data_IF_364208382853
#
_entry.id   IF_364208382853
#
_cell.length_a   1.000
_cell.length_b   1.000
_cell.length_c   1.000
_cell.angle_alpha   90.00
_cell.angle_beta   90.00
_cell.angle_gamma   90.00
#
_symmetry.space_group_name_H-M   'P 1'
#
loop_
_entity.id
_entity.type
_entity.pdbx_description
1 polymer ?
#
# COMPACT_ATOMS: atom_id res chain seq x y z
N UNK A 1 3.43 5.46 7.43
CA UNK A 1 4.44 6.32 6.64
C UNK A 1 5.07 6.94 7.62
N UNK A 2 5.74 7.53 7.84
CA UNK A 2 6.45 8.57 8.69
C UNK A 2 7.22 10.03 8.23
N UNK A 3 6.26 10.81 8.10
CA UNK A 3 6.66 12.08 7.33
C UNK A 3 5.91 13.40 8.55
N UNK A 4 6.40 14.68 7.70
CA UNK A 4 6.20 15.65 8.11
C UNK A 4 5.06 16.47 7.12
N UNK A 5 3.90 16.25 7.70
CA UNK A 5 3.01 17.18 6.89
C UNK A 5 2.90 18.44 6.70
N UNK A 6 3.49 18.91 5.44
CA UNK A 6 3.53 20.11 5.12
C UNK A 6 1.77 20.88 4.93
N UNK A 7 0.96 21.37 5.77
CA UNK A 7 -0.55 21.90 4.92
C UNK A 7 -1.14 22.01 6.52
N UNK A 8 -2.03 22.95 6.53
CA UNK A 8 -3.16 23.56 7.62
C UNK A 8 -4.19 22.26 8.07
N UNK A 9 -4.04 21.69 9.14
CA UNK A 9 -4.46 20.56 8.88
C UNK A 9 -3.98 19.13 9.88
N UNK A 10 -2.83 19.82 10.94
CA UNK A 10 -2.40 18.28 11.91
C UNK A 10 -3.49 18.19 12.95
N UNK A 11 -3.99 17.01 12.91
CA UNK A 11 -5.35 16.77 13.79
C UNK A 11 -4.61 16.19 15.06
N UNK A 12 -3.30 15.94 14.77
CA UNK A 12 -2.33 15.16 16.04
C UNK A 12 -0.78 15.61 16.26
N UNK A 13 -0.72 16.01 17.14
CA UNK A 13 0.59 16.51 17.33
C UNK A 13 1.05 17.81 16.74
N UNK A 14 2.33 17.72 16.59
CA UNK A 14 3.10 19.21 15.35
C UNK A 14 2.39 19.54 14.16
N UNK A 15 1.94 18.52 13.89
CA UNK A 15 2.46 17.88 12.20
C UNK A 15 3.39 17.80 11.67
N UNK A 16 4.25 17.97 12.59
CA UNK A 16 5.32 16.97 12.05
C UNK A 16 6.20 15.80 12.79
N UNK A 17 5.41 14.78 12.26
CA UNK A 17 5.62 13.60 12.73
C UNK A 17 7.13 12.90 12.74
N UNK A 18 7.77 12.79 11.87
CA UNK A 18 9.28 12.49 12.23
C UNK A 18 10.17 13.80 13.25
N UNK A 19 9.86 14.79 13.04
CA UNK A 19 10.45 15.50 13.85
C UNK A 19 10.25 15.09 15.21
N UNK A 20 8.53 15.14 16.08
CA UNK A 20 8.29 14.64 17.32
C UNK A 20 8.94 13.34 17.59
N UNK A 21 8.91 12.31 16.48
CA UNK A 21 9.64 10.68 16.69
C UNK A 21 10.87 11.17 16.89
N UNK A 22 12.30 11.98 16.26
CA UNK A 22 13.34 12.04 16.91
C UNK A 22 13.46 12.21 18.11
N UNK A 23 12.67 13.68 18.22
CA UNK A 23 12.88 14.44 19.59
C UNK A 23 12.52 13.31 20.60
N UNK A 24 11.13 12.62 21.05
CA UNK A 24 10.81 11.52 22.03
C UNK A 24 12.06 10.42 22.05
N UNK A 25 12.55 9.89 20.97
CA UNK A 25 13.18 9.00 20.80
C UNK A 25 14.93 9.09 21.89
N UNK A 26 14.91 10.56 21.24
CA UNK A 26 16.58 10.86 21.34
C UNK A 26 16.21 11.49 22.76
N UNK A 27 15.32 11.83 23.14
CA UNK A 27 15.23 12.66 25.03
C UNK A 27 15.01 11.29 25.89
N UNK A 28 15.58 10.23 25.60
CA UNK A 28 15.91 9.09 26.56
C UNK A 28 17.05 8.88 26.42
N UNK A 29 17.98 8.60 27.53
CA UNK A 29 19.48 8.16 27.55
C UNK A 29 19.67 6.38 26.72
N UNK A 30 20.80 6.77 25.82
CA UNK A 30 21.00 5.59 25.25
C UNK A 30 20.13 5.33 23.82
N UNK A 31 19.47 5.58 23.44
CA UNK A 31 18.37 5.39 22.72
C UNK A 31 18.91 5.11 21.56
N UNK A 32 18.11 4.80 20.15
CA UNK A 32 18.55 3.90 19.14
C UNK A 32 17.02 3.78 18.29
N UNK A 33 17.59 4.39 17.11
CA UNK A 33 16.06 4.24 16.48
C UNK A 33 16.51 3.67 15.01
N UNK A 34 15.82 2.70 14.42
CA UNK A 34 15.51 1.72 13.31
C UNK A 34 14.43 1.67 12.61
N UNK A 35 14.49 2.12 11.25
CA UNK A 35 13.41 2.63 10.42
C UNK A 35 13.57 1.71 9.57
N UNK A 36 12.11 1.07 9.50
CA UNK A 36 12.28 -0.09 8.15
C UNK A 36 11.24 0.51 7.40
N UNK A 37 11.55 -0.25 6.27
CA UNK A 37 10.58 0.59 5.26
C UNK A 37 10.65 0.15 3.74
N UNK A 38 10.09 0.30 2.73
CA UNK A 38 10.12 -0.21 1.24
C UNK A 38 9.90 1.05 0.17
N UNK A 39 11.05 1.18 -0.19
CA UNK A 39 10.89 2.34 -1.09
C UNK A 39 9.94 2.35 -2.12
N UNK A 40 9.86 0.70 -2.33
CA UNK A 40 8.63 0.43 -3.50
C UNK A 40 7.56 0.41 -3.60
N UNK A 41 7.06 1.18 -2.26
CA UNK A 41 5.73 1.26 -1.50
C UNK A 41 5.49 2.87 -1.80
N UNK A 42 4.01 2.83 -2.21
CA UNK A 42 3.42 4.93 -1.91
C UNK A 42 4.40 5.66 -0.74
N UNK A 43 4.82 6.42 -1.45
CA UNK A 43 5.33 7.59 -0.52
C UNK A 43 4.37 8.18 0.30
N UNK A 44 4.62 8.95 1.22
CA UNK A 44 3.23 10.03 1.96
C UNK A 44 3.12 11.17 0.43
N UNK A 45 2.02 11.30 1.34
CA UNK A 45 1.13 12.17 0.32
C UNK A 45 1.89 13.91 -0.18
N UNK A 46 2.11 13.89 -1.31
CA UNK A 46 2.97 15.01 -1.83
C UNK A 46 4.60 14.78 -2.00
N UNK A 47 5.02 13.43 -1.81
CA UNK A 47 6.45 13.24 -1.14
C UNK A 47 6.88 12.37 -2.15
N UNK A 48 7.72 12.59 -3.57
CA UNK A 48 8.74 11.28 -4.03
C UNK A 48 9.31 10.14 -2.91
N UNK A 49 9.66 10.18 -1.91
CA UNK A 49 10.43 8.95 -0.86
C UNK A 49 9.74 9.53 0.26
N UNK A 50 9.66 8.50 1.08
CA UNK A 50 9.60 9.08 2.98
C UNK A 50 11.23 9.43 3.40
N UNK A 51 10.60 10.67 4.02
CA UNK A 51 11.90 10.89 4.66
C UNK A 51 12.69 10.37 5.74
N UNK A 52 11.99 9.22 6.22
CA UNK A 52 12.67 8.61 7.51
C UNK A 52 13.32 7.44 6.84
N UNK A 53 12.92 7.46 5.17
CA UNK A 53 13.78 6.42 4.77
C UNK A 53 15.01 6.90 4.05
N UNK A 54 15.06 8.59 4.07
CA UNK A 54 16.45 9.29 3.52
C UNK A 54 17.68 9.77 4.45
N UNK A 55 18.64 8.86 4.38
CA UNK A 55 19.79 8.86 5.12
C UNK A 55 20.39 10.45 5.40
N UNK A 56 20.21 11.05 4.39
CA UNK A 56 20.51 12.42 4.22
C UNK A 56 19.98 13.72 5.11
N UNK A 57 18.59 12.77 4.90
CA UNK A 57 17.50 13.74 5.64
C UNK A 57 18.01 13.38 7.25
N UNK A 58 17.49 11.91 7.63
CA UNK A 58 18.04 12.21 9.08
C UNK A 58 19.18 12.03 9.23
N UNK A 59 20.79 12.04 8.50
CA UNK A 59 21.59 12.80 8.87
C UNK A 59 21.81 14.32 9.58
N UNK A 60 20.06 15.25 9.12
CA UNK A 60 20.19 16.09 9.30
C UNK A 60 19.92 16.59 10.43
N UNK A 61 19.41 15.87 11.43
CA UNK A 61 19.19 15.50 12.91
C UNK A 61 20.30 15.73 13.79
N UNK A 62 21.96 15.21 12.91
CA UNK A 62 22.62 15.42 13.87
C UNK A 62 22.55 14.16 13.77
N UNK A 63 22.29 12.88 13.91
CA UNK A 63 22.51 11.22 13.89
C UNK A 63 23.76 10.90 13.11
N UNK A 64 23.59 9.80 13.58
CA UNK A 64 24.39 8.69 12.95
C UNK A 64 24.12 8.00 12.34
N UNK A 65 23.72 7.72 10.97
CA UNK A 65 22.95 6.97 10.48
C UNK A 65 23.80 5.84 9.52
N UNK A 66 23.54 4.66 9.33
CA UNK A 66 23.66 3.51 8.84
C UNK A 66 22.63 2.85 8.25
N UNK A 67 22.86 3.05 6.64
CA UNK A 67 21.69 2.35 5.94
C UNK A 67 22.34 0.91 5.64
N UNK A 68 21.04 -0.08 5.07
CA UNK A 68 21.76 -0.83 4.45
C UNK A 68 20.14 -1.59 4.34
N UNK A 69 20.46 -2.22 2.62
CA UNK A 69 19.12 -2.73 1.85
C UNK A 69 19.36 -3.98 2.02
N UNK A 70 18.07 -4.62 1.99
CA UNK A 70 17.66 -6.25 2.28
C UNK A 70 17.42 -6.47 0.59
N UNK A 71 17.89 -7.54 -0.14
CA UNK A 71 17.94 -7.81 -1.46
C UNK A 71 17.55 -8.90 -1.49
N UNK A 72 17.80 -9.49 -0.64
CA UNK A 72 17.12 -11.37 -1.09
C UNK A 72 15.88 -11.58 -0.42
N UNK A 73 14.93 -11.95 -1.46
CA UNK A 73 13.35 -12.25 -1.32
C UNK A 73 13.42 -13.62 -0.89
N UNK A 74 13.52 -13.79 0.70
CA UNK A 74 13.40 -15.30 1.66
C UNK A 74 11.72 -15.86 1.27
N UNK A 75 10.73 -15.05 1.16
CA UNK A 75 9.14 -15.78 0.85
C UNK A 75 8.96 -16.17 0.31
N UNK A 76 9.15 -16.54 -1.16
CA UNK A 76 8.74 -17.24 -2.20
C UNK A 76 9.54 -18.13 -2.96
N UNK A 77 8.87 -19.13 -3.79
CA UNK A 77 9.68 -20.00 -4.85
C UNK A 77 10.31 -19.42 -5.80
N UNK A 78 11.38 -20.08 -6.23
CA UNK A 78 11.97 -20.22 -7.63
C UNK A 78 11.18 -20.26 -8.86
N UNK A 79 9.84 -20.55 -9.05
CA UNK A 79 8.56 -20.57 -9.94
C UNK A 79 7.93 -19.88 -9.59
N UNK A 80 7.81 -19.19 -8.74
CA UNK A 80 6.33 -17.87 -8.53
C UNK A 80 6.39 -17.01 -9.68
N UNK A 81 5.23 -16.42 -9.97
CA UNK A 81 5.11 -15.76 -11.00
C UNK A 81 4.95 -14.03 -10.59
N UNK A 82 4.33 -14.78 -8.82
CA UNK A 82 4.32 -13.42 -8.02
C UNK A 82 5.69 -12.68 -8.24
N UNK A 83 6.63 -13.24 -7.61
CA UNK A 83 7.97 -13.02 -7.48
C UNK A 83 8.52 -12.30 -8.51
N UNK A 84 8.62 -13.41 -9.72
CA UNK A 84 8.71 -12.77 -10.93
C UNK A 84 8.21 -11.21 -11.57
N UNK A 85 6.95 -10.96 -10.98
CA UNK A 85 6.90 -9.56 -11.69
C UNK A 85 6.48 -8.77 -10.60
N UNK A 86 6.76 -9.17 -9.91
CA UNK A 86 7.27 -8.13 -8.38
C UNK A 86 8.47 -7.57 -8.53
N UNK A 87 9.33 -8.72 -8.87
CA UNK A 87 11.19 -8.11 -9.13
C UNK A 87 10.72 -7.12 -10.44
N UNK A 88 10.40 -7.79 -11.65
CA UNK A 88 10.53 -6.69 -12.76
C UNK A 88 9.98 -5.39 -12.70
N UNK A 89 8.75 -4.98 -11.46
CA UNK A 89 7.95 -4.02 -11.69
C UNK A 89 9.56 -3.26 -10.77
N UNK A 90 9.67 -3.70 -9.89
CA UNK A 90 10.93 -3.05 -8.99
C UNK A 90 12.39 -2.57 -9.86
N UNK A 91 12.84 -3.62 -10.52
CA UNK A 91 13.49 -3.38 -11.47
C UNK A 91 13.09 -1.85 -12.52
N UNK A 92 12.14 -2.01 -13.41
CA UNK A 92 11.46 -0.79 -14.16
C UNK A 92 11.54 0.36 -13.13
N UNK A 93 11.29 0.71 -12.11
CA UNK A 93 11.09 1.84 -11.11
C UNK A 93 12.17 2.60 -10.64
N UNK A 94 13.52 1.74 -10.95
CA UNK A 94 14.55 1.88 -11.51
C UNK A 94 15.07 2.60 -12.27
N UNK A 95 14.66 2.44 -13.62
CA UNK A 95 14.72 2.66 -14.81
C UNK A 95 14.43 4.14 -15.39
N UNK A 96 14.80 4.92 -16.21
CA UNK A 96 15.00 6.36 -16.32
C UNK A 96 15.65 6.39 -18.26
N UNK A 97 14.18 6.57 -18.52
CA UNK A 97 12.73 6.91 -18.62
C UNK A 97 12.28 5.28 -17.84
N UNK A 98 10.78 5.76 -17.33
CA UNK A 98 10.31 5.06 -16.46
C UNK A 98 9.47 4.06 -17.91
N UNK A 99 9.90 2.83 -17.59
CA UNK A 99 9.50 1.70 -18.69
C UNK A 99 7.90 1.62 -18.43
N UNK A 100 7.31 1.29 -19.78
CA UNK A 100 5.76 0.91 -19.39
C UNK A 100 5.74 -0.55 -18.75
N UNK A 101 5.12 -0.60 -17.70
CA UNK A 101 4.59 -2.00 -16.68
C UNK A 101 3.83 -3.03 -17.28
N UNK A 102 5.03 -4.26 -17.56
CA UNK A 102 4.32 -5.22 -18.15
C UNK A 102 4.00 -6.73 -17.27
N UNK A 103 3.28 -7.01 -17.00
CA UNK A 103 3.17 -8.19 -15.95
C UNK A 103 3.66 -9.49 -17.05
N UNK A 104 4.10 -10.78 -16.71
CA UNK A 104 3.80 -12.02 -17.44
C UNK A 104 2.99 -12.47 -16.77
N UNK A 105 1.81 -13.71 -17.19
CA UNK A 105 0.93 -14.12 -16.78
C UNK A 105 1.10 -15.91 -16.94
N UNK A 106 1.60 -15.77 -18.42
CA UNK A 106 1.75 -17.00 -18.88
C UNK A 106 3.02 -17.89 -18.72
N UNK A 107 3.17 -19.31 -18.00
CA UNK A 107 4.21 -20.02 -17.57
C UNK A 107 3.99 -20.14 -16.25
N UNK A 108 3.46 -19.77 -15.37
CA UNK A 108 3.61 -19.78 -14.29
C UNK A 108 2.10 -20.13 -13.14
N UNK A 109 2.12 -21.06 -12.40
CA UNK A 109 0.97 -21.65 -11.91
C UNK A 109 -0.01 -20.96 -10.53
N UNK A 110 0.25 -19.74 -10.62
CA UNK A 110 0.25 -18.91 -9.18
C UNK A 110 -0.21 -17.44 -10.17
N UNK A 111 -0.05 -17.51 -10.86
CA UNK A 111 -0.22 -15.87 -11.83
C UNK A 111 -1.67 -16.69 -12.90
N UNK A 112 -2.68 -16.16 -12.96
CA UNK A 112 -3.45 -15.91 -14.27
C UNK A 112 -3.86 -15.05 -14.62
N UNK A 113 -4.37 -14.98 -16.07
CA UNK A 113 -5.05 -13.68 -16.88
C UNK A 113 -6.84 -14.11 -16.80
N UNK A 114 -7.63 -13.32 -16.42
CA UNK A 114 -8.91 -13.71 -16.50
C UNK A 114 -9.92 -12.61 -16.98
N UNK A 115 -10.91 -12.77 -17.83
CA UNK A 115 -11.82 -12.50 -18.37
C UNK A 115 -12.99 -11.69 -17.66
N UNK A 116 -13.04 -10.59 -18.05
CA UNK A 116 -14.29 -9.41 -17.12
C UNK A 116 -15.32 -10.55 -17.36
N UNK A 117 -15.60 -11.27 -17.74
CA UNK A 117 -17.05 -12.33 -18.04
C UNK A 117 -17.20 -13.79 -16.52
N UNK A 118 -15.67 -13.90 -16.48
CA UNK A 118 -15.61 -14.92 -15.09
C UNK A 118 -15.23 -14.19 -14.06
N UNK A 119 -15.26 -13.31 -13.79
CA UNK A 119 -14.67 -12.70 -12.42
C UNK A 119 -15.87 -12.70 -11.44
N UNK A 120 -16.82 -12.89 -11.77
CA UNK A 120 -18.08 -12.93 -10.19
C UNK A 120 -17.31 -14.11 -9.64
N UNK A 121 -17.54 -14.99 -10.94
CA UNK A 121 -17.36 -16.59 -10.68
C UNK A 121 -16.21 -17.15 -9.74
N UNK A 122 -15.13 -16.68 -10.26
CA UNK A 122 -13.82 -16.64 -9.63
C UNK A 122 -13.48 -16.10 -8.54
N UNK A 123 -14.00 -14.68 -8.16
CA UNK A 123 -13.95 -14.36 -7.13
C UNK A 123 -14.63 -15.35 -5.95
N UNK A 124 -16.14 -15.47 -6.37
CA UNK A 124 -16.94 -16.58 -5.72
C UNK A 124 -16.08 -17.50 -5.25
N UNK A 125 -15.56 -18.30 -6.23
CA UNK A 125 -14.79 -19.55 -6.10
C UNK A 125 -13.68 -19.31 -4.87
N UNK A 126 -12.81 -18.14 -5.24
CA UNK A 126 -12.04 -18.27 -3.70
C UNK A 126 -12.42 -18.12 -2.65
N UNK A 127 -13.64 -17.24 -2.36
CA UNK A 127 -13.97 -17.49 -1.01
C UNK A 127 -14.45 -18.47 -0.75
N UNK A 128 -15.05 -19.38 -1.40
CA UNK A 128 -15.51 -20.83 -1.03
C UNK A 128 -14.22 -21.40 -0.82
N UNK A 129 -12.80 -21.46 -1.45
CA UNK A 129 -11.85 -22.29 -1.37
C UNK A 129 -11.10 -21.37 0.50
N UNK A 130 -10.77 -20.54 0.21
CA UNK A 130 -9.87 -19.76 1.03
C UNK A 130 -10.57 -18.76 2.04
N UNK A 131 -11.59 -18.38 1.32
CA UNK A 131 -12.25 -17.30 2.63
C UNK A 131 -12.05 -15.81 2.51
N UNK A 132 -13.40 -15.29 2.50
CA UNK A 132 -13.20 -13.67 2.75
C UNK A 132 -11.95 -13.19 3.40
N UNK A 133 -11.15 -13.74 4.52
CA UNK A 133 -10.18 -13.02 4.96
C UNK A 133 -8.86 -13.08 4.16
N UNK A 134 -8.83 -14.36 3.03
CA UNK A 134 -7.43 -14.83 2.69
C UNK A 134 -8.05 -13.92 0.87
N UNK A 135 -9.01 -13.34 0.40
CA UNK A 135 -8.95 -12.79 -0.71
C UNK A 135 -9.17 -11.46 -0.76
N UNK A 136 -8.28 -11.14 -1.54
CA UNK A 136 -8.64 -9.61 -1.39
C UNK A 136 -8.87 -9.02 -3.67
N UNK A 137 -9.41 -7.76 -3.38
CA UNK A 137 -9.90 -7.30 -4.88
C UNK A 137 -8.68 -6.32 -4.88
N UNK A 138 -8.10 -6.11 -5.66
CA UNK A 138 -7.14 -4.90 -5.28
C UNK A 138 -7.33 -3.57 -6.89
N UNK A 139 -8.01 -2.31 -6.38
CA UNK A 139 -8.30 -1.72 -7.66
C UNK A 139 -7.32 -0.18 -7.67
N UNK A 140 -7.59 0.36 -8.94
CA UNK A 140 -6.49 1.52 -8.94
C UNK A 140 -7.39 2.90 -8.34
N UNK A 141 -8.43 3.05 -7.54
CA UNK A 141 -9.44 3.91 -7.01
C UNK A 141 -10.13 3.47 -5.95
N UNK A 142 -10.66 4.24 -5.29
CA UNK A 142 -11.82 4.35 -4.25
C UNK A 142 -13.29 4.46 -4.96
N UNK A 143 -13.61 4.69 -5.87
CA UNK A 143 -14.62 4.57 -7.08
C UNK A 143 -14.92 3.29 -7.63
N UNK A 144 -14.01 2.28 -7.64
CA UNK A 144 -13.97 1.28 -7.97
C UNK A 144 -13.58 -0.12 -7.24
N UNK A 145 -13.19 0.36 -6.30
CA UNK A 145 -13.13 -0.08 -5.01
C UNK A 145 -14.98 -0.38 -4.60
N UNK A 146 -15.23 0.96 -4.29
CA UNK A 146 -16.83 0.88 -4.43
C UNK A 146 -17.82 -0.21 -4.78
N UNK A 147 -17.52 0.15 -6.33
CA UNK A 147 -18.28 -0.34 -7.53
C UNK A 147 -17.92 -2.17 -7.32
N UNK A 148 -16.77 -2.73 -7.01
CA UNK A 148 -16.64 -4.20 -6.54
C UNK A 148 -17.08 -4.20 -5.68
N UNK A 149 -17.00 -3.59 -3.99
CA UNK A 149 -17.68 -4.09 -3.27
C UNK A 149 -19.55 -3.65 -3.18
N UNK A 150 -19.55 -2.89 -3.32
CA UNK A 150 -21.24 -3.59 -4.04
C UNK A 150 -21.60 -4.66 -4.77
N UNK A 151 -20.78 -4.92 -5.90
CA UNK A 151 -21.14 -6.17 -6.63
C UNK A 151 -20.79 -7.24 -5.70
N UNK A 152 -19.54 -7.37 -5.44
CA UNK A 152 -19.48 -8.76 -4.25
C UNK A 152 -20.56 -8.49 -3.72
N UNK A 153 -21.19 -7.50 -2.32
CA UNK A 153 -21.85 -7.69 -1.46
C UNK A 153 -23.61 -8.02 -2.34
N UNK A 154 -24.06 -7.62 -3.40
CA UNK A 154 -25.06 -8.17 -4.15
C UNK A 154 -25.12 -9.63 -4.93
N UNK A 155 -23.93 -9.60 -5.50
CA UNK A 155 -24.12 -11.34 -6.94
C UNK A 155 -23.15 -12.26 -5.99
N UNK A 156 -22.50 -11.84 -4.86
CA UNK A 156 -21.73 -13.26 -4.27
C UNK A 156 -22.19 -13.84 -2.43
N UNK A 157 -22.36 -12.02 -1.89
CA UNK A 157 -22.56 -12.57 -0.73
C UNK A 157 -23.93 -12.59 -0.31
N UNK A 158 -24.85 -12.30 -1.47
CA UNK A 158 -26.05 -11.70 -1.46
C UNK A 158 -26.76 -10.64 -0.22
N UNK A 159 -26.45 -9.84 -0.40
CA UNK A 159 -26.24 -8.99 1.74
C UNK A 159 -26.73 -7.49 0.71
N UNK A 160 -27.94 -7.27 0.93
CA UNK A 160 -29.00 -5.82 0.24
C UNK A 160 -28.46 -4.72 0.68
N UNK A 161 -28.87 -4.82 2.13
CA UNK A 161 -28.38 -3.47 3.16
C UNK A 161 -27.34 -3.03 3.37
N UNK A 162 -26.80 -1.56 3.34
CA UNK A 162 -25.83 -1.16 3.67
C UNK A 162 -24.81 -1.75 4.61
N UNK A 163 -24.98 -2.03 5.45
CA UNK A 163 -24.47 -2.87 6.44
C UNK A 163 -24.83 -4.20 6.90
N UNK A 164 -24.55 -5.04 6.86
CA UNK A 164 -24.53 -6.17 7.73
C UNK A 164 -23.86 -6.80 8.41
N UNK A 165 -24.42 -8.00 9.75
CA UNK A 165 -23.81 -8.61 9.93
C UNK A 165 -22.65 -9.54 9.61
N UNK A 166 -21.35 -9.48 10.20
CA UNK A 166 -20.21 -9.95 9.19
C UNK A 166 -19.54 -9.82 8.10
N UNK A 167 -19.80 -8.23 8.15
CA UNK A 167 -19.17 -6.98 7.03
C UNK A 167 -17.65 -7.41 7.84
N UNK A 168 -17.04 -6.76 6.70
CA UNK A 168 -15.38 -6.18 7.25
C UNK A 168 -15.33 -5.07 7.02
N UNK A 169 -15.40 -4.30 7.77
CA UNK A 169 -15.22 -2.75 7.68
C UNK A 169 -13.75 -2.33 7.72
N UNK A 170 -13.34 -1.49 6.73
CA UNK A 170 -11.87 -0.79 6.95
C UNK A 170 -12.31 0.52 6.97
N UNK A 171 -11.89 1.11 8.60
CA UNK A 171 -12.29 2.33 9.11
C UNK A 171 -11.01 3.13 8.47
N UNK A 172 -11.33 3.86 7.34
CA UNK A 172 -10.24 4.37 6.81
C UNK A 172 -10.42 6.15 7.92
N UNK A 173 -9.03 6.65 7.70
CA UNK A 173 -8.93 7.99 8.97
C UNK A 173 -10.18 8.85 8.87
N UNK A 174 -10.33 9.20 9.82
CA UNK A 174 -10.64 10.03 9.99
C UNK A 174 -11.01 11.95 9.15
N UNK A 175 -10.67 12.16 8.20
CA UNK A 175 -10.78 13.07 7.52
C UNK A 175 -11.88 13.76 6.98
N UNK A 176 -11.93 15.14 7.68
CA UNK A 176 -13.47 16.28 7.51
C UNK A 176 -13.43 16.67 5.92
N UNK A 177 -11.89 16.25 5.68
CA UNK A 177 -12.04 16.88 4.30
C UNK A 177 -11.85 16.01 2.87
N UNK A 178 -11.88 15.79 1.80
CA UNK A 178 -11.81 15.15 1.00
C UNK A 178 -10.79 14.76 0.14
N UNK A 179 -9.69 13.67 0.38
CA UNK A 179 -8.46 13.60 -0.02
C UNK A 179 -8.16 14.46 -1.50
N UNK A 180 -7.11 15.31 -1.82
CA UNK A 180 -6.43 15.23 -3.38
C UNK A 180 -6.64 14.31 -4.08
N UNK A 181 -6.39 12.91 -3.59
CA UNK A 181 -6.94 12.17 -4.84
C UNK A 181 -8.16 11.89 -4.93
N UNK A 182 -9.45 11.98 -4.27
CA UNK A 182 -10.94 12.12 -4.63
C UNK A 182 -11.20 13.19 -5.64
N UNK A 183 -10.82 14.59 -5.01
CA UNK A 183 -11.32 15.94 -6.00
C UNK A 183 -10.93 15.54 -7.52
N UNK A 184 -9.73 15.10 -7.70
CA UNK A 184 -9.60 14.92 -9.58
C UNK A 184 -10.26 13.86 -10.01
N UNK A 185 -11.06 13.19 -9.18
CA UNK A 185 -12.27 11.90 -10.19
C UNK A 185 -13.34 12.67 -10.44
N UNK A 186 -13.83 13.58 -9.88
CA UNK A 186 -15.10 14.52 -9.81
C UNK A 186 -15.80 15.08 -11.39
N UNK A 187 -14.62 15.07 -11.87
CA UNK A 187 -15.18 16.16 -13.42
C UNK A 187 -15.09 15.21 -14.33
#
# INVERSE_FOLDING_TARGET
>A
MIANSVGEGAVYGSGRLLDDLVEYVYSGEHCRLILLGDTAQLPPVGQERSPALDAAVMGGYGLNVVEYELREVARQVAESGILYNATRLRECMEEAPLPRPCLRVNGFPDVEALSGEYLVERISDSYDRVGLDETIVVTRSNKRANIFNQGIRNQILYREEELTAGDLLLVCLLYTSPSPRDAHESR
#
